data_IF_628345531491
#
_entry.id   IF_628345531491
#
_cell.length_a   1.000
_cell.length_b   1.000
_cell.length_c   1.000
_cell.angle_alpha   90.00
_cell.angle_beta   90.00
_cell.angle_gamma   90.00
#
_symmetry.space_group_name_H-M   'P 1'
#
loop_
_entity.id
_entity.type
_entity.pdbx_description
1 polymer ?
#
# COMPACT_ATOMS: atom_id res chain seq x y z
N UNK A 1 -4.66 -5.03 11.61
CA UNK A 1 -5.62 -5.94 10.54
C UNK A 1 -6.09 -5.01 9.32
N UNK A 2 -6.31 -4.58 8.61
CA UNK A 2 -6.46 -4.05 7.17
C UNK A 2 -7.75 -5.69 6.56
N UNK A 3 -8.98 -5.28 6.66
CA UNK A 3 -10.09 -6.21 6.49
C UNK A 3 -10.58 -5.72 5.02
N UNK A 4 -10.67 -6.89 4.17
CA UNK A 4 -10.51 -6.80 2.37
C UNK A 4 -12.11 -7.31 2.32
N UNK A 5 -12.22 -8.90 2.84
CA UNK A 5 -13.70 -9.43 2.90
C UNK A 5 -13.82 -10.19 4.16
N UNK A 6 -14.91 -10.49 4.81
CA UNK A 6 -14.72 -11.64 5.77
C UNK A 6 -13.97 -12.78 6.08
N UNK A 7 -13.24 -12.85 4.31
CA UNK A 7 -11.93 -14.02 4.80
C UNK A 7 -10.98 -13.78 4.15
N UNK A 8 -11.03 -12.40 3.54
CA UNK A 8 -9.53 -11.91 3.40
C UNK A 8 -9.30 -10.65 3.84
N UNK A 9 -8.08 -10.89 4.26
CA UNK A 9 -7.18 -9.58 4.93
C UNK A 9 -5.85 -9.63 5.29
N UNK A 10 -5.18 -8.49 5.55
CA UNK A 10 -3.83 -8.67 5.98
C UNK A 10 -3.65 -7.97 7.27
N UNK A 11 -2.37 -8.69 7.50
CA UNK A 11 -1.92 -8.91 8.85
C UNK A 11 -0.38 -8.66 8.72
N UNK A 12 0.03 -7.86 10.47
CA UNK A 12 1.19 -7.62 10.22
C UNK A 12 1.87 -9.04 11.22
N UNK A 13 3.12 -9.25 10.95
CA UNK A 13 3.95 -10.12 11.94
C UNK A 13 4.09 -9.79 12.99
N UNK A 14 4.24 -10.26 14.38
CA UNK A 14 4.98 -9.73 15.30
C UNK A 14 6.12 -8.96 15.27
N UNK A 15 5.83 -7.76 15.95
CA UNK A 15 7.50 -7.52 16.07
C UNK A 15 7.96 -6.06 14.68
N UNK A 16 7.39 -6.53 13.48
CA UNK A 16 7.22 -5.55 12.36
C UNK A 16 7.16 -4.01 12.83
N UNK A 17 6.32 -3.46 13.73
CA UNK A 17 5.90 -1.94 13.99
C UNK A 17 7.42 -1.22 14.25
N UNK A 18 8.75 -1.72 15.03
CA UNK A 18 10.08 -0.99 14.36
C UNK A 18 10.21 -0.51 13.19
N UNK A 19 9.75 -1.75 12.02
CA UNK A 19 10.16 -1.45 10.73
C UNK A 19 9.36 -0.80 9.97
N UNK A 20 7.99 -0.63 10.30
CA UNK A 20 7.46 0.64 9.99
C UNK A 20 7.57 1.86 10.32
N UNK A 21 7.92 1.69 11.10
CA UNK A 21 8.69 3.05 12.07
C UNK A 21 10.05 3.69 11.46
N UNK A 22 10.96 2.70 11.53
CA UNK A 22 12.01 3.61 10.63
C UNK A 22 12.28 3.64 9.08
N UNK A 23 11.00 2.60 8.56
CA UNK A 23 10.53 3.48 6.81
C UNK A 23 9.87 4.39 6.88
N UNK A 24 8.80 4.61 7.55
CA UNK A 24 8.35 6.43 7.83
C UNK A 24 9.20 7.13 8.43
N UNK A 25 10.16 7.13 9.70
CA UNK A 25 11.31 7.98 9.80
C UNK A 25 12.24 8.58 8.45
N UNK A 26 12.65 7.17 7.77
CA UNK A 26 13.54 7.69 6.49
C UNK A 26 12.80 8.25 5.35
N UNK A 27 11.51 8.42 4.96
CA UNK A 27 10.91 8.93 3.72
C UNK A 27 10.32 10.11 4.40
N UNK A 28 10.00 10.51 5.59
CA UNK A 28 10.49 11.86 6.47
C UNK A 28 10.99 12.91 6.00
N UNK A 29 12.27 12.35 6.45
CA UNK A 29 13.62 12.53 6.39
C UNK A 29 14.46 13.27 4.63
N UNK A 30 13.46 12.12 3.79
CA UNK A 30 14.04 12.43 2.15
C UNK A 30 13.06 13.46 1.35
N UNK A 31 12.44 14.42 2.07
CA UNK A 31 12.17 15.77 1.47
C UNK A 31 11.58 15.64 0.09
N UNK A 32 10.75 14.47 -0.06
CA UNK A 32 9.88 14.08 -0.64
C UNK A 32 8.85 15.46 -1.99
N UNK A 33 8.41 16.31 -1.00
CA UNK A 33 7.88 17.26 -1.32
C UNK A 33 8.35 18.24 -1.89
N UNK A 34 9.40 18.16 -1.96
CA UNK A 34 10.88 19.26 -2.45
C UNK A 34 11.12 19.10 -3.55
N UNK A 35 11.40 17.78 -3.91
CA UNK A 35 11.69 17.06 -5.26
C UNK A 35 10.81 17.13 -6.26
N UNK A 36 11.01 17.73 -7.23
CA UNK A 36 10.04 17.81 -8.71
C UNK A 36 10.74 16.12 -9.27
N UNK A 37 9.84 15.79 -9.61
CA UNK A 37 9.62 14.22 -10.13
C UNK A 37 9.18 13.92 -11.15
N UNK A 38 9.74 13.76 -12.53
CA UNK A 38 9.64 13.35 -13.71
C UNK A 38 8.89 11.58 -13.67
N UNK A 39 8.47 11.38 -12.62
CA UNK A 39 7.64 9.78 -12.38
C UNK A 39 6.78 9.36 -13.56
N UNK A 40 6.89 8.43 -14.10
CA UNK A 40 6.03 7.92 -14.83
C UNK A 40 5.45 6.69 -14.67
N UNK A 41 4.55 6.40 -13.80
CA UNK A 41 4.27 5.62 -12.82
C UNK A 41 3.73 4.38 -13.45
N UNK A 42 4.05 3.09 -13.45
CA UNK A 42 3.55 1.96 -13.87
C UNK A 42 2.73 0.95 -13.61
N UNK A 43 1.76 0.21 -13.79
CA UNK A 43 0.92 -0.63 -13.31
C UNK A 43 2.02 -1.96 -12.61
N UNK A 44 1.85 -1.95 -11.39
CA UNK A 44 2.78 -3.34 -10.92
C UNK A 44 4.58 -2.15 -10.29
N UNK A 45 4.42 -1.40 -10.28
CA UNK A 45 5.50 -0.55 -10.25
C UNK A 45 5.54 -0.37 -8.99
N UNK A 46 6.63 -0.67 -7.67
CA UNK A 46 6.95 0.03 -6.45
C UNK A 46 7.10 1.50 -6.12
N UNK A 47 7.03 2.14 -5.51
CA UNK A 47 7.07 3.63 -5.36
C UNK A 47 6.72 3.90 -4.03
N UNK A 48 6.55 5.53 -3.82
CA UNK A 48 6.05 6.12 -2.96
C UNK A 48 4.99 6.80 -3.00
N UNK A 49 4.05 7.05 -2.05
CA UNK A 49 2.56 7.48 -2.15
C UNK A 49 2.52 8.33 -0.52
N UNK A 50 1.50 9.08 -1.25
CA UNK A 50 1.04 10.28 0.17
C UNK A 50 -0.31 9.84 0.39
N UNK A 51 -0.55 9.18 1.79
CA UNK A 51 -1.61 8.37 2.45
C UNK A 51 -1.93 10.13 2.85
N UNK A 52 -3.61 10.01 2.47
CA UNK A 52 -4.58 11.01 2.30
C UNK A 52 -4.72 11.48 4.04
N UNK A 53 -5.02 10.44 4.59
CA UNK A 53 -5.19 10.74 6.47
C UNK A 53 -3.86 11.72 7.09
N UNK A 54 -3.33 11.30 6.98
CA UNK A 54 -2.13 11.97 7.97
C UNK A 54 -1.04 13.18 7.23
N UNK A 55 -1.41 12.90 5.47
CA UNK A 55 -0.26 13.22 4.62
C UNK A 55 1.15 12.77 5.12
N UNK A 56 1.29 11.79 4.91
CA UNK A 56 2.66 11.21 5.32
C UNK A 56 2.83 10.17 3.80
N UNK A 57 4.63 9.88 3.90
CA UNK A 57 4.91 9.37 2.73
C UNK A 57 5.02 7.94 3.05
N UNK A 58 4.53 6.77 2.20
CA UNK A 58 4.88 5.40 2.46
C UNK A 58 5.00 4.31 1.35
N UNK A 59 5.36 3.44 1.59
CA UNK A 59 5.83 2.48 0.29
C UNK A 59 4.47 1.76 -0.33
N UNK A 60 4.70 1.78 -1.39
CA UNK A 60 3.12 1.56 -2.23
C UNK A 60 3.41 0.81 -3.31
N UNK A 61 2.30 0.16 -3.94
CA UNK A 61 2.49 -0.02 -5.20
C UNK A 61 1.52 0.20 -6.45
N UNK A 62 1.97 0.57 -7.62
CA UNK A 62 0.45 0.97 -8.37
C UNK A 62 -0.44 -0.18 -9.10
N UNK A 63 -1.39 -0.16 -8.54
CA UNK A 63 -1.99 -1.51 -8.97
C UNK A 63 -3.05 -0.78 -10.39
N UNK A 64 -3.81 0.27 -10.55
CA UNK A 64 -4.23 0.83 -11.49
C UNK A 64 -4.17 1.86 -11.81
N UNK A 65 -4.21 2.79 -13.11
CA UNK A 65 -4.67 3.62 -13.52
C UNK A 65 -5.84 4.24 -13.56
N UNK A 66 -6.71 5.42 -13.30
CA UNK A 66 -8.13 5.92 -13.69
C UNK A 66 -7.64 7.04 -14.11
N UNK A 67 -7.75 7.58 -15.51
CA UNK A 67 -7.66 8.67 -16.02
C UNK A 67 -6.26 9.86 -15.35
N UNK A 68 -6.36 10.26 -14.84
CA UNK A 68 -5.36 11.06 -13.82
C UNK A 68 -5.04 10.75 -12.43
N UNK A 69 -5.60 9.72 -12.24
CA UNK A 69 -5.06 9.61 -11.31
C UNK A 69 -4.75 7.89 -11.03
N UNK A 70 -4.30 6.90 -9.74
CA UNK A 70 -3.87 5.97 -9.63
C UNK A 70 -4.55 5.43 -8.43
N UNK A 71 -4.95 4.30 -8.89
CA UNK A 71 -4.81 2.85 -7.50
C UNK A 71 -3.32 2.70 -6.84
N UNK A 72 -3.33 2.85 -5.50
CA UNK A 72 -2.22 2.48 -4.63
C UNK A 72 -2.77 1.43 -4.01
N UNK A 73 -1.88 0.63 -3.64
CA UNK A 73 -1.75 -0.18 -2.10
C UNK A 73 -0.53 -0.10 -1.50
N UNK A 74 -1.19 0.33 -0.19
CA UNK A 74 -0.06 0.49 0.91
C UNK A 74 0.76 -1.04 1.26
N UNK A 75 1.69 -0.57 0.67
CA UNK A 75 2.61 -2.51 1.06
C UNK A 75 2.72 -2.75 2.29
N UNK A 76 2.95 -1.74 3.29
CA UNK A 76 2.83 -2.10 4.54
C UNK A 76 1.69 -2.19 5.42
N UNK A 77 0.64 -1.70 4.78
CA UNK A 77 -1.03 -1.75 5.91
C UNK A 77 -2.08 -2.33 4.96
N UNK A 78 -1.90 -2.80 3.70
CA UNK A 78 -2.53 -3.32 2.86
C UNK A 78 -3.53 -2.35 2.59
N UNK A 79 -3.83 -1.33 2.93
CA UNK A 79 -5.14 -0.40 2.74
C UNK A 79 -4.84 0.50 0.61
N UNK A 80 -6.00 0.65 0.71
CA UNK A 80 -5.87 1.43 -0.93
C UNK A 80 -6.27 2.55 -1.38
N UNK A 81 -5.72 3.33 -1.50
CA UNK A 81 -6.08 4.49 -2.21
C UNK A 81 -6.00 5.05 -3.50
N UNK A 82 -6.85 5.91 -4.03
CA UNK A 82 -6.63 6.69 -5.36
C UNK A 82 -5.93 8.24 -4.89
N UNK A 83 -4.79 8.12 -5.61
CA UNK A 83 -4.04 9.20 -5.45
C UNK A 83 -3.25 9.89 -7.07
N UNK A 84 -3.79 11.17 -6.72
CA UNK A 84 -2.61 11.81 -7.86
C UNK A 84 -1.08 11.52 -8.04
N UNK A 85 -1.03 12.03 -8.92
CA UNK A 85 0.82 12.23 -9.64
C UNK A 85 1.33 12.90 -9.05
N UNK A 86 0.82 14.48 -8.08
CA UNK A 86 1.88 14.54 -7.57
C UNK A 86 2.04 13.93 -5.99
N UNK A 87 1.25 13.71 -5.23
CA UNK A 87 1.18 12.27 -4.19
C UNK A 87 1.94 11.15 -4.35
N UNK A 88 2.60 10.70 -5.64
CA UNK A 88 3.78 9.23 -6.15
C UNK A 88 4.92 10.13 -6.01
N UNK A 89 5.65 9.38 -5.59
CA UNK A 89 7.35 9.45 -6.30
C UNK A 89 7.68 8.13 -6.42
N UNK A 90 9.37 7.90 -7.15
CA UNK A 90 9.68 6.80 -7.27
C UNK A 90 10.27 6.25 -5.37
N UNK A 91 10.61 5.07 -5.31
CA UNK A 91 11.39 4.74 -4.27
C UNK A 91 13.08 5.64 -4.32
N UNK A 92 13.34 6.46 -3.34
CA UNK A 92 14.81 7.43 -3.26
C UNK A 92 15.77 6.35 -3.32
N UNK A 93 16.63 6.43 -3.91
CA UNK A 93 17.69 5.88 -4.07
C UNK A 93 18.63 6.02 -2.53
N UNK A 94 18.52 7.24 -2.07
CA UNK A 94 18.81 8.16 -0.70
C UNK A 94 18.57 6.57 0.07
N UNK A 95 17.37 5.74 0.22
CA UNK A 95 16.75 5.00 1.19
C UNK A 95 17.25 3.67 0.83
N UNK A 96 17.75 2.79 0.35
CA UNK A 96 18.87 1.86 -0.27
C UNK A 96 17.76 0.43 0.54
N UNK A 97 17.67 0.35 2.08
CA UNK A 97 16.48 -0.57 2.52
C UNK A 97 14.81 -0.76 1.93
N UNK A 98 15.04 -0.19 1.45
CA UNK A 98 13.25 0.16 1.07
C UNK A 98 12.65 -1.24 -0.26
N UNK A 99 13.95 -1.26 -1.03
CA UNK A 99 13.83 -3.12 -1.51
C UNK A 99 14.06 -4.17 -0.88
N UNK A 100 14.97 -3.83 0.08
CA UNK A 100 15.27 -5.26 0.92
C UNK A 100 14.17 -5.36 1.69
N UNK A 101 13.43 -4.22 2.50
CA UNK A 101 12.43 -4.98 3.53
C UNK A 101 11.59 -5.29 2.90
N UNK A 102 10.79 -6.36 3.31
CA UNK A 102 9.84 -7.07 2.85
C UNK A 102 8.64 -6.52 2.91
N UNK A 103 7.56 -6.58 2.47
CA UNK A 103 5.84 -5.95 2.71
C UNK A 103 5.45 -5.86 4.14
N UNK A 104 5.57 -5.29 4.95
CA UNK A 104 4.57 -5.66 6.32
C UNK A 104 3.66 -6.10 6.02
N UNK A 105 2.85 -5.96 5.35
CA UNK A 105 1.55 -6.45 5.51
C UNK A 105 1.55 -7.47 4.51
N UNK A 106 0.70 -9.01 4.85
CA UNK A 106 0.78 -9.49 4.27
C UNK A 106 -0.57 -10.42 4.09
N UNK A 107 -1.27 -10.71 2.85
CA UNK A 107 -2.58 -11.27 2.67
C UNK A 107 -3.04 -12.46 2.90
N UNK A 108 -4.17 -12.67 3.38
CA UNK A 108 -4.59 -13.79 3.83
C UNK A 108 -5.53 -14.41 4.08
N UNK A 109 -5.95 -15.58 3.68
CA UNK A 109 -7.53 -16.06 3.15
C UNK A 109 -7.82 -17.33 4.51
N UNK A 110 -9.15 -16.58 4.96
CA UNK A 110 -9.23 -18.31 5.90
C UNK A 110 -9.46 -19.19 5.39
N UNK A 111 -8.70 -20.33 5.74
CA UNK A 111 -9.08 -21.90 4.95
C UNK A 111 -10.08 -22.50 5.73
N UNK A 112 -11.12 -23.07 4.22
CA UNK A 112 -11.80 -23.79 5.09
C UNK A 112 -13.25 -22.65 4.85
N UNK A 113 -13.16 -21.33 4.75
CA UNK A 113 -14.48 -20.74 4.66
C UNK A 113 -14.86 -19.95 3.33
N UNK A 114 -16.19 -20.86 2.89
CA UNK A 114 -16.81 -19.69 1.84
C UNK A 114 -17.82 -19.16 2.34
N UNK A 115 -17.80 -17.77 1.55
CA UNK A 115 -18.62 -16.50 1.93
C UNK A 115 -20.26 -17.20 1.07
N UNK A 116 -21.25 -17.42 1.68
CA UNK A 116 -22.31 -17.26 1.11
C UNK A 116 -22.92 -16.47 -0.36
N UNK A 117 -23.18 -16.75 -1.13
CA UNK A 117 -23.24 -15.43 -2.20
C UNK A 117 -24.79 -15.36 -2.25
N UNK A 118 -25.60 -13.75 -2.49
CA UNK A 118 -26.74 -13.35 -1.90
C UNK A 118 -27.84 -14.36 -2.90
N UNK A 119 -27.38 -15.12 -4.15
CA UNK A 119 -28.19 -15.90 -4.52
C UNK A 119 -28.81 -17.23 -3.81
N UNK A 120 -28.03 -17.87 -2.97
CA UNK A 120 -27.82 -19.15 -2.26
C UNK A 120 -28.85 -18.77 -0.84
N UNK A 121 -29.58 -17.71 -0.91
CA UNK A 121 -30.90 -17.39 0.52
C UNK A 121 -31.96 -17.54 -0.52
N UNK A 122 -32.39 -17.38 -1.37
CA UNK A 122 -33.50 -17.20 -2.38
C UNK A 122 -34.48 -18.89 -2.62
N UNK A 123 -33.70 -19.96 -2.17
CA UNK A 123 -34.09 -21.70 -1.87
C UNK A 123 -35.19 -21.75 -0.37
N UNK A 124 -35.89 -21.25 -0.42
CA UNK A 124 -37.07 -21.57 0.38
C UNK A 124 -38.78 -21.22 0.05
#
# INVERSE_FOLDING_TARGET
VEMLSPVSFYVHAAGVDKQIELLADRLANAKLDSVKSDFSPKIGEACVAKFSADNQWYRAQVEARKGDSFVVVFRDFGNREEVKLKDLRPIPSSVPSFQQIPPQALEYKLAYIKVPSADEDNLA
#
